data_IF_894017049813
#
_entry.id   IF_894017049813
#
_cell.length_a   1.000
_cell.length_b   1.000
_cell.length_c   1.000
_cell.angle_alpha   90.00
_cell.angle_beta   90.00
_cell.angle_gamma   90.00
#
_symmetry.space_group_name_H-M   'P 1'
#
loop_
_entity.id
_entity.type
_entity.pdbx_description
1 polymer ?
#
# COMPACT_ATOMS: atom_id res chain seq x y z
N UNK A 1 -28.60 65.04 -55.93
CA UNK A 1 -27.67 64.93 -54.99
C UNK A 1 -27.06 63.87 -54.76
N UNK A 2 -26.04 62.85 -54.87
CA UNK A 2 -25.84 61.43 -54.19
C UNK A 2 -25.08 61.58 -53.62
N UNK A 3 -25.12 61.00 -52.15
CA UNK A 3 -23.88 60.90 -51.06
C UNK A 3 -23.38 59.25 -50.75
N UNK A 4 -23.22 58.87 -51.25
CA UNK A 4 -22.25 56.93 -51.03
C UNK A 4 -21.93 57.54 -50.03
N UNK A 5 -22.35 56.50 -49.34
CA UNK A 5 -22.09 56.17 -47.67
C UNK A 5 -21.03 54.98 -47.75
N UNK A 6 -19.57 54.87 -47.52
CA UNK A 6 -19.04 53.65 -47.21
C UNK A 6 -18.82 53.28 -46.19
N UNK A 7 -19.16 52.14 -46.42
CA UNK A 7 -19.23 51.16 -45.10
C UNK A 7 -18.05 50.45 -45.04
N UNK A 8 -17.45 50.62 -44.01
CA UNK A 8 -16.15 49.94 -43.78
C UNK A 8 -16.56 48.48 -42.68
N UNK A 9 -16.04 47.58 -43.86
CA UNK A 9 -16.15 46.41 -43.36
C UNK A 9 -15.10 46.25 -42.21
N UNK A 10 -15.15 46.01 -40.95
CA UNK A 10 -14.53 45.95 -39.61
C UNK A 10 -14.64 44.22 -39.27
N UNK A 11 -13.02 43.40 -39.95
CA UNK A 11 -12.86 41.85 -39.91
C UNK A 11 -12.21 41.96 -38.43
N UNK A 12 -12.96 41.20 -37.43
CA UNK A 12 -13.04 41.36 -36.25
C UNK A 12 -12.04 39.94 -36.52
N UNK A 13 -10.67 39.72 -36.02
CA UNK A 13 -9.35 38.84 -36.16
C UNK A 13 -9.63 38.39 -34.99
N UNK A 14 -9.98 37.62 -34.42
CA UNK A 14 -10.31 36.64 -33.55
C UNK A 14 -8.94 35.80 -33.24
N UNK A 15 -8.18 35.65 -32.70
CA UNK A 15 -6.88 35.28 -32.15
C UNK A 15 -7.29 33.74 -31.75
N UNK A 16 -7.35 32.55 -32.08
CA UNK A 16 -7.68 31.76 -30.59
C UNK A 16 -6.13 31.20 -30.46
N UNK A 17 -6.60 31.23 -29.15
CA UNK A 17 -5.00 31.24 -28.49
C UNK A 17 -5.28 29.78 -27.77
N UNK A 18 -4.96 28.87 -28.80
CA UNK A 18 -4.60 27.42 -28.73
C UNK A 18 -4.18 27.03 -27.08
N UNK A 19 -4.42 27.23 -25.90
CA UNK A 19 -4.34 26.33 -25.16
C UNK A 19 -3.41 24.87 -25.20
N UNK A 20 -2.49 24.74 -25.60
CA UNK A 20 -2.00 23.10 -25.55
C UNK A 20 -1.89 22.73 -23.96
N UNK A 21 -3.14 22.07 -23.56
CA UNK A 21 -3.03 21.40 -22.24
C UNK A 21 -2.17 20.19 -22.57
N UNK A 22 -0.98 20.03 -21.82
CA UNK A 22 -0.07 19.17 -21.73
C UNK A 22 -0.68 18.17 -20.97
N UNK A 23 -1.60 17.02 -21.47
CA UNK A 23 -1.72 15.72 -20.79
C UNK A 23 -0.96 14.84 -20.37
N UNK A 24 -0.51 15.31 -18.99
CA UNK A 24 0.24 14.34 -18.28
C UNK A 24 0.07 13.29 -18.39
N UNK A 25 0.58 12.25 -19.11
CA UNK A 25 0.27 10.58 -19.15
C UNK A 25 1.01 10.31 -18.08
N UNK A 26 -0.02 10.21 -16.96
CA UNK A 26 0.27 9.49 -15.87
C UNK A 26 0.63 8.06 -16.18
N UNK A 27 1.66 7.56 -16.60
CA UNK A 27 1.32 5.95 -16.92
C UNK A 27 1.32 5.34 -15.28
N UNK A 28 0.27 5.22 -15.43
CA UNK A 28 -0.34 3.91 -14.25
C UNK A 28 0.33 2.72 -14.39
N UNK A 29 1.72 2.97 -13.61
CA UNK A 29 2.37 1.26 -13.62
C UNK A 29 1.46 0.33 -13.07
N UNK A 30 0.77 -0.93 -14.32
CA UNK A 30 0.03 -2.09 -13.69
C UNK A 30 0.26 -2.21 -12.39
N UNK A 31 -0.59 -1.70 -11.55
CA UNK A 31 -0.62 -1.77 -9.72
C UNK A 31 -1.06 -3.89 -9.53
N UNK A 32 0.11 -4.04 -9.63
CA UNK A 32 -0.30 -5.66 -9.26
C UNK A 32 -0.86 -5.63 -7.74
N UNK A 33 -2.23 -6.22 -8.51
CA UNK A 33 -3.21 -5.71 -7.44
C UNK A 33 -3.13 -6.34 -6.32
N UNK A 34 -2.37 -5.53 -5.08
CA UNK A 34 -2.46 -5.79 -3.82
C UNK A 34 -2.19 -4.65 -2.89
N UNK A 35 -2.36 -4.86 -1.32
CA UNK A 35 -2.43 -4.06 -0.63
C UNK A 35 -1.18 -3.07 -0.04
N UNK A 36 -1.16 -1.97 -0.31
CA UNK A 36 0.60 -1.17 0.21
C UNK A 36 0.12 -0.61 1.49
N UNK A 37 1.02 -1.69 2.52
CA UNK A 37 1.46 -1.53 4.14
C UNK A 37 2.34 -0.49 4.14
N UNK A 38 2.03 0.00 5.80
CA UNK A 38 3.02 1.16 6.15
C UNK A 38 2.80 0.32 7.50
N UNK A 39 3.86 -0.27 8.19
CA UNK A 39 4.02 -0.61 9.24
C UNK A 39 4.53 0.43 10.50
N UNK A 40 4.25 0.39 11.48
CA UNK A 40 4.42 1.38 13.01
C UNK A 40 4.29 0.58 14.28
N UNK A 41 5.17 1.09 15.05
CA UNK A 41 5.20 0.60 16.53
C UNK A 41 4.05 1.46 17.36
N UNK A 42 3.32 2.38 16.72
CA UNK A 42 2.09 3.00 17.29
C UNK A 42 1.02 1.93 17.23
N UNK A 43 1.19 1.05 15.93
CA UNK A 43 0.28 -0.12 15.41
C UNK A 43 0.63 -1.06 16.00
N UNK A 44 0.91 -1.71 17.28
CA UNK A 44 1.30 -2.95 18.02
C UNK A 44 0.67 -2.60 19.28
N UNK A 45 0.05 -3.61 19.36
CA UNK A 45 -1.03 -4.09 20.88
C UNK A 45 0.02 -4.64 22.10
N UNK A 46 0.51 -4.31 23.18
CA UNK A 46 0.61 -3.28 23.39
C UNK A 46 1.57 -1.72 22.81
N UNK A 47 1.05 -0.82 21.87
CA UNK A 47 1.76 0.44 21.79
C UNK A 47 3.24 0.35 21.67
N UNK A 48 4.39 0.43 20.59
CA UNK A 48 5.54 0.38 20.69
C UNK A 48 6.13 1.51 20.52
N UNK A 49 6.84 2.17 21.78
CA UNK A 49 7.36 3.27 21.73
C UNK A 49 8.90 3.13 20.08
N UNK A 50 8.89 3.40 19.23
CA UNK A 50 10.13 3.08 18.48
C UNK A 50 10.21 4.16 16.99
N UNK A 51 11.39 4.19 16.40
CA UNK A 51 11.51 5.10 15.40
C UNK A 51 11.29 4.15 13.90
N UNK A 52 11.39 2.93 14.13
CA UNK A 52 11.40 1.65 13.24
C UNK A 52 10.39 1.84 12.53
N UNK A 53 10.59 1.66 10.84
CA UNK A 53 9.02 1.42 10.48
C UNK A 53 9.27 0.27 9.57
N UNK A 54 8.52 0.06 9.03
CA UNK A 54 8.14 -1.04 7.62
C UNK A 54 7.31 -0.06 6.34
N UNK A 55 7.25 -0.90 5.55
CA UNK A 55 6.48 -1.04 4.21
C UNK A 55 6.28 -2.04 3.32
N UNK A 56 5.82 -2.06 3.04
CA UNK A 56 5.56 -3.19 1.65
C UNK A 56 3.95 -3.68 1.10
N UNK A 57 4.09 -4.56 -0.05
CA UNK A 57 3.01 -4.70 -0.33
C UNK A 57 2.57 -6.58 0.34
N UNK A 58 1.21 -6.76 0.03
CA UNK A 58 0.53 -8.19 0.43
C UNK A 58 -0.61 -7.98 -0.71
N UNK A 59 -0.30 -9.20 -1.51
CA UNK A 59 -1.70 -9.80 -2.12
C UNK A 59 -2.16 -11.07 -1.61
N UNK A 60 -3.22 -11.21 -1.72
CA UNK A 60 -4.11 -12.37 -1.20
C UNK A 60 -5.42 -12.44 -2.59
N UNK A 61 -4.92 -13.63 -3.64
CA UNK A 61 -5.32 -13.85 -4.83
C UNK A 61 -6.09 -15.32 -4.60
N UNK A 62 -7.62 -15.54 -4.36
CA UNK A 62 -7.91 -16.85 -4.27
C UNK A 62 -7.38 -17.78 -3.25
N UNK A 63 -7.09 -16.75 -2.46
CA UNK A 63 -6.36 -17.60 -0.49
C UNK A 63 -5.16 -17.72 -0.52
N UNK A 64 -4.44 -17.39 -1.78
CA UNK A 64 -3.15 -17.71 -2.17
C UNK A 64 -2.40 -16.14 -1.91
N UNK A 65 -1.43 -16.43 -1.10
CA UNK A 65 -0.72 -15.04 -0.21
C UNK A 65 0.74 -14.94 -0.67
N UNK A 66 0.78 -13.26 -1.07
CA UNK A 66 2.50 -13.12 -1.48
C UNK A 66 2.36 -11.81 -0.79
N UNK A 67 3.85 -11.79 -0.25
CA UNK A 67 3.92 -10.50 0.38
C UNK A 67 5.49 -9.94 0.32
N UNK A 68 6.04 -9.01 0.28
CA UNK A 68 7.23 -8.35 0.66
C UNK A 68 7.55 -7.22 1.27
N UNK A 69 7.99 -7.41 2.34
CA UNK A 69 7.87 -6.30 3.65
C UNK A 69 9.51 -5.80 3.62
N UNK A 70 9.57 -4.65 3.63
CA UNK A 70 10.65 -3.78 3.84
C UNK A 70 10.82 -3.29 5.35
N UNK A 71 12.12 -3.35 5.68
CA UNK A 71 12.29 -2.42 7.18
C UNK A 71 13.45 -1.57 7.62
N UNK A 72 13.69 -0.18 8.10
CA UNK A 72 14.22 0.16 8.98
C UNK A 72 13.99 1.09 9.53
N UNK A 73 15.19 1.20 10.70
CA UNK A 73 16.05 1.71 11.84
C UNK A 73 15.22 0.33 12.64
N UNK A 74 15.65 -0.91 12.66
CA UNK A 74 15.46 -2.07 13.43
C UNK A 74 16.23 -3.08 12.78
N UNK A 75 16.76 -4.16 13.62
CA UNK A 75 17.64 -5.42 13.38
C UNK A 75 16.24 -6.84 13.45
N UNK A 76 15.54 -6.62 12.14
CA UNK A 76 14.51 -7.46 12.37
C UNK A 76 14.82 -8.98 12.50
N UNK A 77 14.25 -9.27 13.57
CA UNK A 77 14.32 -11.26 13.50
C UNK A 77 13.24 -12.29 12.73
N UNK A 78 12.09 -11.38 12.91
CA UNK A 78 10.85 -12.22 12.03
C UNK A 78 10.19 -11.16 11.72
N UNK A 79 9.13 -11.85 10.94
CA UNK A 79 7.90 -11.81 10.15
C UNK A 79 7.27 -12.24 10.11
N UNK A 80 5.64 -11.74 10.33
CA UNK A 80 4.73 -12.45 10.19
C UNK A 80 3.05 -11.98 9.47
N UNK A 81 2.19 -12.80 9.26
CA UNK A 81 1.22 -12.68 9.15
C UNK A 81 -0.29 -13.35 10.29
N UNK A 82 -0.67 -12.71 10.87
CA UNK A 82 -1.46 -13.45 11.76
C UNK A 82 -2.91 -12.90 11.98
N UNK A 83 -3.71 -13.59 12.50
CA UNK A 83 -5.02 -13.45 12.90
C UNK A 83 -5.58 -12.66 13.71
N UNK A 84 -6.12 -11.85 13.44
CA UNK A 84 -6.46 -10.57 15.02
C UNK A 84 -6.89 -9.47 14.19
N UNK A 85 -8.26 -8.80 14.82
CA UNK A 85 -8.89 -7.48 14.78
C UNK A 85 -7.51 -6.04 15.01
N UNK A 86 -8.15 -5.32 14.64
CA UNK A 86 -7.38 -3.80 15.02
C UNK A 86 -7.45 -3.61 16.48
N UNK A 87 -6.74 -3.70 17.36
CA UNK A 87 -6.40 -3.44 18.88
C UNK A 87 -6.09 -4.99 19.46
N UNK A 88 -6.11 -5.95 18.53
CA UNK A 88 -6.15 -7.71 19.53
C UNK A 88 -5.05 -8.21 18.84
N UNK A 89 -4.24 -9.04 19.79
CA UNK A 89 -3.43 -9.83 18.90
C UNK A 89 -3.84 -11.54 18.50
N UNK A 90 -3.14 -12.25 18.18
CA UNK A 90 -3.63 -13.31 17.80
C UNK A 90 -2.50 -14.06 16.93
N UNK A 91 -2.69 -15.58 16.34
CA UNK A 91 -2.19 -16.64 16.04
C UNK A 91 -1.42 -16.34 14.77
N UNK A 92 -0.63 -16.46 14.48
CA UNK A 92 0.73 -16.88 13.47
C UNK A 92 0.10 -17.41 12.29
N UNK A 93 -0.34 -17.08 11.28
CA UNK A 93 -1.44 -17.81 10.31
C UNK A 93 -0.13 -17.99 8.69
N UNK A 94 0.84 -16.97 8.91
CA UNK A 94 1.71 -16.82 7.29
C UNK A 94 3.01 -16.38 7.98
N UNK A 95 3.33 -17.28 8.38
CA UNK A 95 5.63 -16.64 8.44
C UNK A 95 6.35 -16.41 7.20
N UNK A 96 6.71 -15.38 6.85
CA UNK A 96 8.02 -14.80 6.41
C UNK A 96 9.39 -15.28 6.39
N UNK A 97 9.93 -16.03 5.25
CA UNK A 97 11.20 -16.00 4.85
C UNK A 97 11.94 -14.53 5.29
N UNK A 98 13.20 -14.80 5.38
CA UNK A 98 13.88 -13.12 5.57
C UNK A 98 14.89 -13.14 4.30
N UNK A 99 14.79 -12.63 3.24
CA UNK A 99 15.50 -12.53 2.17
C UNK A 99 16.77 -11.58 1.75
N UNK A 100 16.80 -10.69 2.79
CA UNK A 100 17.64 -9.62 3.31
C UNK A 100 17.82 -9.50 4.43
N UNK A 101 18.89 -8.88 4.67
CA UNK A 101 18.77 -7.85 5.92
C UNK A 101 17.42 -7.38 6.35
N UNK A 102 16.74 -6.48 5.80
CA UNK A 102 15.76 -5.87 6.25
C UNK A 102 14.53 -6.24 5.30
N UNK A 103 14.95 -7.07 4.71
CA UNK A 103 13.53 -7.97 3.60
C UNK A 103 12.94 -9.36 4.26
N UNK A 104 11.54 -9.38 3.99
CA UNK A 104 11.00 -10.66 4.57
C UNK A 104 9.82 -10.85 3.34
N UNK A 105 9.82 -12.05 2.48
CA UNK A 105 8.80 -12.24 1.87
C UNK A 105 8.00 -13.73 2.45
N UNK A 106 6.34 -13.38 1.65
CA UNK A 106 5.70 -15.04 2.18
C UNK A 106 6.49 -15.92 1.25
N UNK A 107 6.37 -16.91 2.17
CA UNK A 107 6.98 -18.60 1.13
C UNK A 107 5.96 -18.31 -0.24
N UNK A 108 6.86 -19.10 -1.09
CA UNK A 108 6.27 -19.90 -2.67
C UNK A 108 5.49 -21.04 -2.21
N UNK A 109 3.99 -20.44 -2.59
CA UNK A 109 3.05 -21.16 -2.40
C UNK A 109 2.24 -21.28 -0.92
N UNK A 110 2.15 -20.39 -0.54
CA UNK A 110 1.65 -19.51 0.84
C UNK A 110 0.40 -19.01 0.77
N UNK A 111 -0.51 -19.53 1.89
CA UNK A 111 -2.22 -19.72 1.37
C UNK A 111 -2.25 -19.32 2.95
N UNK A 112 -4.12 -19.11 2.79
CA UNK A 112 -4.75 -19.06 3.86
C UNK A 112 -6.01 -20.10 3.69
N UNK A 113 -5.85 -20.64 4.90
CA UNK A 113 -7.45 -21.53 5.00
C UNK A 113 -8.83 -20.75 4.53
N UNK A 114 -9.92 -21.48 3.83
CA UNK A 114 -10.97 -20.65 3.40
C UNK A 114 -11.45 -19.47 5.04
N UNK A 115 -11.56 -20.35 6.06
CA UNK A 115 -11.48 -19.21 7.27
C UNK A 115 -10.39 -17.82 7.52
N UNK A 116 -9.41 -18.64 7.56
CA UNK A 116 -7.98 -17.16 7.09
C UNK A 116 -8.73 -16.13 6.24
N UNK A 117 -8.66 -16.68 5.00
CA UNK A 117 -9.03 -15.59 4.14
C UNK A 117 -10.02 -14.86 4.38
N UNK A 118 -11.69 -15.80 4.71
CA UNK A 118 -12.43 -14.98 5.39
C UNK A 118 -12.32 -13.89 6.43
N UNK A 119 -11.32 -14.30 7.11
CA UNK A 119 -11.12 -13.19 8.16
C UNK A 119 -9.99 -11.85 7.34
N UNK A 120 -9.12 -12.45 6.55
CA UNK A 120 -8.47 -11.43 5.86
C UNK A 120 -9.61 -10.42 4.92
N UNK A 121 -10.69 -11.07 4.22
CA UNK A 121 -11.82 -10.31 4.00
C UNK A 121 -12.26 -9.47 4.35
N UNK A 122 -12.53 -9.74 6.07
CA UNK A 122 -12.83 -8.66 6.72
C UNK A 122 -12.10 -7.73 7.97
N UNK A 123 -10.96 -8.10 7.30
CA UNK A 123 -10.04 -6.47 7.86
C UNK A 123 -9.36 -7.33 9.43
N UNK A 124 -9.39 -8.60 9.75
CA UNK A 124 -9.22 -9.15 10.54
C UNK A 124 -7.80 -9.93 10.91
N UNK A 125 -6.89 -9.31 10.05
CA UNK A 125 -5.64 -10.15 9.73
C UNK A 125 -4.74 -9.17 9.88
N UNK A 126 -3.40 -9.20 10.24
CA UNK A 126 -2.33 -8.08 10.47
C UNK A 126 -1.03 -8.68 9.76
N UNK A 127 -0.29 -7.78 9.83
CA UNK A 127 1.34 -8.10 9.38
C UNK A 127 2.29 -7.18 10.27
N UNK A 128 2.98 -7.91 10.86
CA UNK A 128 4.41 -7.61 11.67
C UNK A 128 5.38 -7.25 11.85
N UNK A 129 6.12 -7.16 12.35
CA UNK A 129 8.10 -7.68 12.39
C UNK A 129 8.25 -7.47 13.62
N UNK A 130 9.12 -8.54 14.08
CA UNK A 130 9.91 -8.92 15.16
C UNK A 130 11.11 -8.52 15.58
N UNK A 131 11.88 -7.75 16.88
CA UNK A 131 13.29 -7.92 16.92
C UNK A 131 13.80 -8.06 18.37
N UNK A 132 14.72 -8.21 18.25
CA UNK A 132 15.59 -8.77 19.66
C UNK A 132 14.58 -8.16 20.59
N UNK A 133 14.92 -6.44 20.75
CA UNK A 133 14.24 -5.99 21.86
C UNK A 133 12.82 -6.04 21.60
N UNK A 134 12.11 -6.53 20.82
CA UNK A 134 10.81 -6.32 20.57
C UNK A 134 10.13 -7.89 20.41
N UNK A 135 10.43 -9.12 21.30
CA UNK A 135 10.02 -10.21 20.89
C UNK A 135 8.65 -10.56 20.72
N UNK A 136 7.39 -9.66 21.08
CA UNK A 136 6.09 -9.72 20.33
C UNK A 136 5.81 -8.61 19.06
N UNK A 137 6.63 -8.02 18.54
CA UNK A 137 6.53 -7.38 17.37
C UNK A 137 6.90 -5.97 17.81
N UNK A 138 7.58 -5.35 16.97
CA UNK A 138 8.12 -4.22 16.86
C UNK A 138 7.22 -2.83 16.41
N UNK A 139 7.15 -3.44 15.11
CA UNK A 139 6.02 -2.40 14.15
C UNK A 139 5.03 -3.35 13.61
N UNK A 140 4.10 -3.13 13.24
CA UNK A 140 2.36 -3.57 12.86
C UNK A 140 1.75 -2.64 12.06
N UNK A 141 1.11 -3.14 11.12
CA UNK A 141 0.29 -2.74 10.21
C UNK A 141 -1.09 -3.74 10.18
N UNK A 142 -2.26 -3.07 9.98
CA UNK A 142 -3.48 -4.16 9.64
C UNK A 142 -3.95 -4.19 8.46
N UNK A 143 -4.15 -5.43 7.94
CA UNK A 143 -4.91 -5.32 6.32
C UNK A 143 -6.27 -5.19 6.23
N UNK A 144 -6.71 -4.55 5.29
CA UNK A 144 -7.63 -3.74 4.97
C UNK A 144 -9.00 -5.08 4.47
N UNK A 145 -8.04 -6.12 3.63
CA UNK A 145 -8.88 -6.71 2.63
C UNK A 145 -9.21 -6.47 1.88
N UNK A 146 -8.56 -6.83 0.43
CA UNK A 146 -9.08 -6.30 -0.66
C UNK A 146 -9.75 -7.47 -1.38
#
# INVERSE_FOLDING_TARGET
MSTMLHKKNWIATIMLTGAAGLASCQTMSPMMGGEQVSLSGASEVPAVSTTASGSGNVTVNNCAVSAKITTTGLTPTAAHIHEGAAGSNGPVIVPFTKTGDNTFEAAAGAKFTDAQCASYKAGKTYVNVHSAAHPGGEIRAQLKGS
#
